data_IF_696358269134
#
_entry.id   IF_696358269134
#
_cell.length_a   1.000
_cell.length_b   1.000
_cell.length_c   1.000
_cell.angle_alpha   90.00
_cell.angle_beta   90.00
_cell.angle_gamma   90.00
#
_symmetry.space_group_name_H-M   'P 1'
#
loop_
_entity.id
_entity.type
_entity.pdbx_description
1 polymer ?
#
# COMPACT_ATOMS: atom_id res chain seq x y z
N UNK A 1 4.97 9.95 -14.77
CA UNK A 1 4.37 8.34 -13.67
C UNK A 1 6.03 7.71 -13.68
N UNK A 2 6.22 7.93 -12.26
CA UNK A 2 7.21 7.35 -11.63
C UNK A 2 6.86 5.64 -11.60
N UNK A 3 8.17 5.00 -12.48
CA UNK A 3 7.92 3.22 -12.13
C UNK A 3 8.05 2.68 -11.14
N UNK A 4 7.81 1.92 -10.50
CA UNK A 4 8.01 0.91 -9.25
C UNK A 4 8.88 -0.59 -9.46
N UNK A 5 9.97 0.11 -9.66
CA UNK A 5 11.37 -0.55 -10.52
C UNK A 5 11.58 -2.07 -9.09
N UNK A 6 11.82 -1.13 -7.63
CA UNK A 6 12.33 -2.43 -6.71
C UNK A 6 10.85 -3.38 -6.64
N UNK A 7 9.61 -2.90 -6.89
CA UNK A 7 8.21 -4.10 -6.47
C UNK A 7 8.50 -5.02 -8.18
N UNK A 8 8.81 -3.99 -9.54
CA UNK A 8 9.27 -5.04 -10.56
C UNK A 8 10.30 -6.15 -10.42
N UNK A 9 11.62 -5.81 -9.75
CA UNK A 9 12.42 -6.46 -9.58
C UNK A 9 12.02 -7.76 -8.51
N UNK A 10 11.38 -7.39 -7.48
CA UNK A 10 10.49 -8.33 -6.49
C UNK A 10 9.76 -9.34 -7.59
N UNK A 11 8.80 -9.07 -7.57
CA UNK A 11 8.27 -9.75 -8.80
C UNK A 11 8.76 -10.70 -8.91
N UNK A 12 9.82 -10.24 -10.38
CA UNK A 12 10.92 -11.13 -11.11
C UNK A 12 11.31 -12.16 -10.36
N UNK A 13 11.75 -11.89 -8.96
CA UNK A 13 12.82 -12.78 -8.37
C UNK A 13 11.61 -13.77 -7.39
N UNK A 14 10.52 -13.60 -7.44
CA UNK A 14 9.62 -14.60 -6.43
C UNK A 14 9.54 -15.93 -6.60
N UNK A 15 9.72 -17.00 -6.07
CA UNK A 15 9.60 -18.37 -5.98
C UNK A 15 8.32 -18.67 -6.77
N UNK A 16 8.23 -20.00 -7.37
CA UNK A 16 7.07 -20.21 -7.72
C UNK A 16 5.96 -20.55 -6.72
N UNK A 17 6.54 -20.51 -5.68
CA UNK A 17 5.69 -20.71 -4.38
C UNK A 17 4.72 -19.73 -3.75
N UNK A 18 5.97 -18.66 -3.56
CA UNK A 18 5.47 -17.27 -3.32
C UNK A 18 4.59 -16.77 -4.10
N UNK A 19 4.79 -17.06 -5.98
CA UNK A 19 3.77 -16.84 -6.90
C UNK A 19 2.20 -17.46 -6.59
N UNK A 20 2.20 -18.32 -6.39
CA UNK A 20 0.88 -19.41 -6.16
C UNK A 20 0.21 -18.72 -4.75
N UNK A 21 1.14 -18.37 -3.57
CA UNK A 21 0.28 -17.95 -2.38
C UNK A 21 0.02 -16.92 -2.70
N UNK A 22 0.49 -15.69 -3.59
CA UNK A 22 0.24 -14.64 -3.66
C UNK A 22 -1.07 -14.60 -4.37
N UNK A 23 -1.51 -15.39 -5.25
CA UNK A 23 -2.09 -15.58 -6.33
C UNK A 23 -4.07 -16.28 -5.89
N UNK A 24 -3.30 -16.86 -4.50
CA UNK A 24 -4.86 -17.18 -3.77
C UNK A 24 -5.00 -16.25 -2.91
N UNK A 25 -4.32 -15.64 -2.81
CA UNK A 25 -4.46 -14.40 -2.30
C UNK A 25 -5.52 -13.03 -2.89
N UNK A 26 -4.70 -13.33 -4.15
CA UNK A 26 -5.56 -12.12 -5.13
C UNK A 26 -6.67 -12.66 -5.67
N UNK A 27 -7.60 -14.01 -5.67
CA UNK A 27 -8.15 -14.60 -6.01
C UNK A 27 -9.21 -14.65 -5.03
N UNK A 28 -8.87 -14.45 -3.57
CA UNK A 28 -10.03 -14.20 -2.88
C UNK A 28 -10.77 -13.02 -2.39
N UNK A 29 -9.62 -12.05 -3.08
CA UNK A 29 -9.85 -10.43 -3.07
C UNK A 29 -10.56 -10.24 -4.16
N UNK A 30 -10.19 -10.76 -5.22
CA UNK A 30 -11.05 -10.62 -6.55
C UNK A 30 -12.77 -10.84 -5.98
N UNK A 31 -13.00 -12.13 -5.66
CA UNK A 31 -14.40 -12.14 -5.27
C UNK A 31 -14.96 -11.42 -4.57
N UNK A 32 -14.16 -11.21 -3.63
CA UNK A 32 -14.78 -10.12 -2.54
C UNK A 32 -15.16 -8.42 -3.08
N UNK A 33 -14.08 -8.53 -4.20
CA UNK A 33 -14.82 -7.10 -5.10
C UNK A 33 -15.79 -7.10 -6.03
N UNK A 34 -15.70 -8.51 -6.95
CA UNK A 34 -16.94 -8.90 -7.73
C UNK A 34 -18.20 -8.86 -6.57
N UNK A 35 -17.87 -9.20 -5.77
CA UNK A 35 -19.37 -9.41 -4.78
C UNK A 35 -19.84 -7.69 -4.66
N UNK A 36 -19.56 -6.80 -4.68
CA UNK A 36 -19.79 -5.21 -4.23
C UNK A 36 -20.26 -5.23 -6.26
N UNK A 37 -19.93 -5.15 -6.87
CA UNK A 37 -20.54 -5.11 -8.45
C UNK A 37 -21.98 -5.47 -9.14
N UNK A 38 -22.55 -4.53 -9.66
CA UNK A 38 -23.81 -5.49 -10.54
C UNK A 38 -23.06 -6.55 -11.18
N UNK A 39 -24.58 -7.11 -11.44
CA UNK A 39 -24.00 -9.06 -12.22
C UNK A 39 -23.35 -8.49 -13.54
N UNK A 40 -23.85 -7.40 -14.23
CA UNK A 40 -23.26 -6.97 -15.60
C UNK A 40 -21.87 -6.46 -15.37
N UNK A 41 -20.97 -6.33 -14.46
CA UNK A 41 -19.83 -5.88 -13.95
C UNK A 41 -19.43 -7.01 -13.72
N UNK A 42 -19.30 -8.41 -12.93
CA UNK A 42 -18.48 -9.37 -12.18
C UNK A 42 -17.54 -9.47 -13.26
N UNK A 43 -17.53 -10.06 -14.23
CA UNK A 43 -17.35 -10.62 -15.59
C UNK A 43 -16.18 -9.94 -16.33
N UNK A 44 -16.34 -8.86 -16.27
CA UNK A 44 -15.59 -8.00 -16.59
C UNK A 44 -14.30 -7.35 -15.99
N UNK A 45 -14.33 -7.85 -14.45
CA UNK A 45 -13.34 -7.68 -13.79
C UNK A 45 -12.76 -8.63 -13.64
N UNK A 46 -11.40 -8.95 -14.36
CA UNK A 46 -10.64 -10.26 -14.35
C UNK A 46 -9.28 -10.12 -13.19
N UNK A 47 -8.99 -9.43 -12.70
CA UNK A 47 -7.84 -9.33 -11.39
C UNK A 47 -9.00 -7.85 -10.67
N UNK A 48 -7.75 -8.32 -9.39
CA UNK A 48 -8.76 -7.43 -8.08
C UNK A 48 -8.13 -6.14 -8.56
N UNK A 49 -8.92 -4.99 -7.91
CA UNK A 49 -8.08 -4.00 -8.03
C UNK A 49 -6.82 -3.44 -7.35
N UNK A 50 -7.13 -3.49 -6.17
CA UNK A 50 -6.01 -4.13 -4.97
C UNK A 50 -5.69 -5.63 -4.67
N UNK A 51 -4.88 -5.68 -6.16
CA UNK A 51 -3.99 -6.92 -5.71
C UNK A 51 -2.94 -6.98 -4.82
N UNK A 52 -2.05 -7.71 -4.62
CA UNK A 52 -0.68 -7.78 -3.61
C UNK A 52 0.40 -6.60 -4.21
N UNK A 53 0.29 -7.61 -5.63
CA UNK A 53 1.01 -6.15 -6.21
C UNK A 53 0.73 -4.91 -5.92
N UNK A 54 -0.54 -4.45 -6.75
CA UNK A 54 -0.62 -2.68 -6.54
C UNK A 54 -0.55 -2.24 -5.46
N UNK A 55 -0.62 -3.23 -3.50
CA UNK A 55 -0.35 -2.58 -3.11
C UNK A 55 1.00 -2.16 -2.51
N UNK A 56 1.84 -2.96 -3.18
CA UNK A 56 3.18 -3.01 -2.97
C UNK A 56 3.95 -1.81 -4.30
N UNK A 57 3.03 -1.94 -4.97
CA UNK A 57 3.54 -0.63 -6.23
C UNK A 57 3.07 0.80 -6.00
N UNK A 58 1.79 0.62 -4.87
CA UNK A 58 1.47 1.78 -4.11
C UNK A 58 2.35 2.60 -3.24
N UNK A 59 2.77 1.64 -2.21
CA UNK A 59 3.36 1.79 -1.24
C UNK A 59 4.68 2.41 -1.78
N UNK A 60 5.56 1.66 -2.28
CA UNK A 60 6.79 2.49 -3.56
C UNK A 60 6.77 3.69 -3.81
N UNK A 61 5.37 3.68 -4.77
CA UNK A 61 5.11 5.09 -5.51
C UNK A 61 4.70 6.25 -4.19
N UNK A 62 4.31 6.31 -3.14
CA UNK A 62 3.91 7.04 -2.35
C UNK A 62 5.53 7.74 -1.40
N UNK A 63 6.27 6.17 -1.28
CA UNK A 63 7.55 6.71 -0.46
C UNK A 63 8.61 7.31 -1.62
N UNK A 64 8.43 6.72 -2.69
CA UNK A 64 9.22 7.82 -4.39
C UNK A 64 8.23 9.55 -4.42
N UNK A 65 7.53 9.60 -4.20
CA UNK A 65 6.55 10.84 -3.95
C UNK A 65 7.15 11.89 -2.66
N UNK A 66 7.36 11.02 -1.85
CA UNK A 66 7.76 11.79 -0.38
C UNK A 66 9.10 12.30 -0.44
N UNK A 67 9.77 11.08 -1.10
CA UNK A 67 11.17 12.06 -1.26
C UNK A 67 11.27 12.57 -2.31
N UNK A 68 11.18 12.71 -3.50
CA UNK A 68 11.19 13.32 -4.30
C UNK A 68 10.25 15.28 -3.55
N UNK A 69 9.33 15.29 -3.10
CA UNK A 69 8.80 16.30 -2.50
C UNK A 69 7.75 17.36 -3.44
N UNK A 70 7.43 18.31 -2.92
CA UNK A 70 6.47 18.89 -3.91
C UNK A 70 7.28 19.17 -5.37
N UNK A 71 6.42 18.84 -6.50
CA UNK A 71 6.32 18.92 -7.77
C UNK A 71 5.47 20.34 -8.06
N UNK A 72 5.30 21.49 -8.61
CA UNK A 72 4.26 22.40 -9.31
C UNK A 72 3.94 21.73 -10.20
N UNK A 73 3.70 20.58 -10.82
CA UNK A 73 2.95 19.62 -12.13
C UNK A 73 2.30 18.65 -11.77
N UNK A 74 2.59 17.86 -10.27
CA UNK A 74 2.07 16.64 -9.75
C UNK A 74 1.53 16.98 -8.58
N UNK A 75 0.07 17.08 -8.54
CA UNK A 75 -0.58 17.03 -7.10
C UNK A 75 -1.10 15.89 -7.12
N UNK A 76 -0.61 15.38 -5.44
CA UNK A 76 -0.97 14.23 -4.54
C UNK A 76 -2.03 14.89 -3.71
N UNK A 77 -3.40 14.30 -3.87
CA UNK A 77 -4.35 14.62 -2.76
C UNK A 77 -4.22 13.99 -1.52
N UNK A 78 -4.71 14.44 -0.36
CA UNK A 78 -4.77 13.92 0.87
C UNK A 78 -5.37 12.58 0.48
N UNK A 79 -6.86 12.61 0.08
CA UNK A 79 -7.47 11.40 -0.45
C UNK A 79 -6.43 10.21 -0.78
N UNK A 80 -5.73 10.19 -1.96
CA UNK A 80 -4.65 9.31 -2.33
C UNK A 80 -3.85 8.92 -1.07
N UNK A 81 -3.02 9.47 -0.38
CA UNK A 81 -2.28 8.94 1.14
C UNK A 81 -3.27 8.56 1.67
N UNK A 82 -4.74 9.02 2.10
CA UNK A 82 -5.31 8.20 3.07
C UNK A 82 -5.43 7.07 2.83
N UNK A 83 -5.35 6.55 1.11
CA UNK A 83 -5.77 5.49 -0.06
C UNK A 83 -4.89 4.34 0.43
N UNK A 84 -3.21 4.81 0.35
CA UNK A 84 -1.93 4.34 0.48
C UNK A 84 -1.56 3.66 1.75
N UNK A 85 -2.27 4.89 2.92
CA UNK A 85 -2.00 3.98 4.23
C UNK A 85 -3.27 2.77 4.55
N UNK A 86 -4.34 3.03 4.13
CA UNK A 86 -5.15 1.88 3.40
C UNK A 86 -4.59 0.39 3.15
N UNK A 87 -3.87 0.65 1.92
CA UNK A 87 -3.37 -0.20 1.22
C UNK A 87 -2.24 -0.62 2.04
N UNK A 88 -1.47 0.10 2.44
CA UNK A 88 -0.64 -0.61 4.20
C UNK A 88 -1.06 -1.66 5.30
N UNK A 89 -2.14 -1.21 5.44
CA UNK A 89 -2.95 -1.55 6.25
C UNK A 89 -3.26 -3.13 5.65
N UNK A 90 -3.97 -3.09 4.99
CA UNK A 90 -4.55 -4.14 4.16
C UNK A 90 -3.15 -5.13 3.83
N UNK A 91 -1.46 -4.76 3.01
CA UNK A 91 -0.49 -5.68 3.32
C UNK A 91 -0.42 -5.88 4.66
N UNK A 92 -0.33 -5.49 5.74
CA UNK A 92 -0.09 -5.80 6.71
C UNK A 92 -0.76 -7.27 6.96
N UNK A 93 -1.97 -7.76 6.79
CA UNK A 93 -3.06 -8.30 7.18
C UNK A 93 -3.06 -9.48 6.49
N UNK A 94 -2.26 -8.94 4.63
CA UNK A 94 -2.04 -10.29 4.23
C UNK A 94 -0.83 -10.99 4.25
N UNK A 95 0.54 -10.22 4.66
CA UNK A 95 1.65 -10.54 4.97
C UNK A 95 1.32 -11.32 6.58
N UNK A 96 0.68 -11.37 7.59
CA UNK A 96 0.41 -12.02 8.43
C UNK A 96 -0.46 -13.59 7.91
N UNK A 97 -1.17 -13.55 7.45
CA UNK A 97 -1.86 -14.54 6.20
C UNK A 97 -1.03 -15.60 5.90
N UNK A 98 0.27 -15.38 5.08
CA UNK A 98 0.89 -15.94 4.20
C UNK A 98 1.70 -17.11 4.58
N UNK A 99 2.17 -18.33 4.25
CA UNK A 99 3.02 -19.08 4.76
C UNK A 99 4.71 -18.62 5.32
N UNK A 100 4.88 -18.98 6.20
CA UNK A 100 6.08 -18.35 6.87
C UNK A 100 7.57 -18.10 5.61
N UNK A 101 8.14 -18.95 5.10
CA UNK A 101 9.22 -18.62 3.64
C UNK A 101 8.36 -18.24 2.85
N UNK A 102 7.28 -17.87 2.45
CA UNK A 102 6.90 -16.91 1.23
C UNK A 102 6.72 -15.35 1.82
N UNK A 103 6.04 -15.31 3.38
CA UNK A 103 6.18 -14.10 4.08
C UNK A 103 8.06 -13.42 3.90
N UNK A 104 8.50 -14.48 4.05
CA UNK A 104 9.77 -13.72 4.32
C UNK A 104 10.69 -13.17 3.13
N UNK A 105 10.07 -13.81 1.97
CA UNK A 105 10.69 -13.46 0.82
C UNK A 105 10.28 -12.08 0.08
N UNK A 106 8.71 -11.45 0.73
CA UNK A 106 8.26 -10.57 0.58
C UNK A 106 9.02 -9.68 1.84
N UNK A 107 9.34 -9.86 2.86
CA UNK A 107 9.13 -9.03 4.27
C UNK A 107 10.66 -8.13 3.76
N UNK A 108 11.24 -8.54 3.49
CA UNK A 108 12.51 -7.61 3.11
C UNK A 108 12.39 -6.53 2.57
N UNK A 109 11.61 -6.76 1.19
CA UNK A 109 10.98 -5.22 0.64
C UNK A 109 10.12 -4.46 1.23
N UNK A 110 9.15 -5.19 2.09
CA UNK A 110 8.44 -4.31 2.64
C UNK A 110 8.87 -3.89 3.82
N UNK A 111 9.58 -4.51 4.78
CA UNK A 111 10.56 -3.67 5.40
C UNK A 111 11.67 -2.04 4.79
N UNK A 112 12.13 -2.56 3.11
CA UNK A 112 13.02 -1.35 3.15
C UNK A 112 12.30 -0.28 2.60
N UNK A 113 10.58 -0.53 2.32
CA UNK A 113 9.82 0.47 1.88
C UNK A 113 9.26 1.24 3.15
N UNK A 114 9.20 0.64 4.10
CA UNK A 114 8.78 0.95 5.62
C UNK A 114 9.58 2.12 6.09
N UNK A 115 11.44 1.74 5.83
CA UNK A 115 12.06 2.70 6.30
C UNK A 115 12.51 3.75 5.48
N UNK A 116 12.31 3.95 4.09
CA UNK A 116 11.78 4.67 3.03
C UNK A 116 10.94 5.78 3.66
N UNK A 117 9.62 5.44 3.81
CA UNK A 117 8.15 6.15 4.14
C UNK A 117 8.87 6.30 5.64
N UNK A 118 9.26 6.12 6.33
CA UNK A 118 9.79 6.49 7.87
C UNK A 118 10.62 7.61 8.08
N UNK A 119 11.75 7.57 6.57
CA UNK A 119 12.84 8.33 6.55
C UNK A 119 11.84 9.96 5.77
N UNK A 120 10.73 9.69 4.80
CA UNK A 120 10.18 10.60 4.23
C UNK A 120 9.21 11.47 4.82
N UNK A 121 9.00 10.87 6.52
CA UNK A 121 8.25 11.85 7.06
C UNK A 121 8.53 11.74 8.60
N UNK A 122 7.91 12.77 9.16
CA UNK A 122 7.79 12.77 11.00
C UNK A 122 6.65 12.47 11.76
N UNK A 123 6.80 12.18 13.14
CA UNK A 123 5.62 12.07 13.55
C UNK A 123 4.41 13.18 13.94
N UNK A 124 3.49 12.81 13.25
CA UNK A 124 2.08 13.75 13.51
C UNK A 124 1.94 14.55 14.49
N UNK A 125 2.85 14.89 15.64
CA UNK A 125 2.72 15.56 17.03
C UNK A 125 1.78 16.62 17.15
N UNK A 126 1.79 17.19 16.19
CA UNK A 126 0.90 19.06 15.83
C UNK A 126 -0.89 18.37 15.48
N UNK A 127 -1.05 17.13 15.16
CA UNK A 127 -2.57 16.86 14.54
C UNK A 127 -2.45 17.51 13.12
N UNK A 128 -1.45 17.58 12.40
CA UNK A 128 -1.62 18.18 11.66
C UNK A 128 -2.77 17.57 10.27
N UNK A 129 -2.80 16.29 10.06
CA UNK A 129 -3.55 15.69 9.20
C UNK A 129 -5.10 15.41 9.79
N UNK A 130 -5.38 15.78 10.87
CA UNK A 130 -6.04 15.11 11.86
C UNK A 130 -7.41 16.22 10.88
N UNK A 131 -7.97 17.07 10.33
CA UNK A 131 -9.09 17.53 9.51
C UNK A 131 -9.52 16.57 8.55
N UNK A 132 -8.46 15.24 8.20
CA UNK A 132 -8.42 14.81 6.72
C UNK A 132 -8.78 13.56 7.33
N UNK A 133 -7.73 12.57 8.23
CA UNK A 133 -7.52 11.37 8.94
C UNK A 133 -8.00 10.92 10.06
N UNK A 134 -8.54 11.88 10.86
CA UNK A 134 -8.98 11.62 12.31
C UNK A 134 -10.21 10.38 12.64
N UNK A 135 -10.76 10.30 11.50
CA UNK A 135 -12.02 9.52 11.62
C UNK A 135 -11.13 7.95 10.91
N UNK A 136 -10.01 8.20 9.88
CA UNK A 136 -9.74 6.74 9.82
C UNK A 136 -8.62 6.62 10.68
N UNK A 137 -7.54 7.53 11.44
CA UNK A 137 -6.87 7.10 12.48
C UNK A 137 -7.62 6.41 13.28
N UNK A 138 -8.65 6.95 14.28
CA UNK A 138 -9.79 6.45 15.29
C UNK A 138 -10.33 4.45 15.00
N UNK A 139 -10.20 4.39 13.78
CA UNK A 139 -10.11 2.89 13.22
C UNK A 139 -9.13 1.86 13.17
N UNK A 140 -8.03 2.80 13.08
CA UNK A 140 -6.86 2.32 12.39
C UNK A 140 -6.35 1.53 13.68
N UNK A 141 -5.38 0.11 13.40
CA UNK A 141 -4.72 -0.26 14.99
C UNK A 141 -3.62 0.45 15.48
N UNK A 142 -3.54 0.62 16.86
CA UNK A 142 -2.42 1.18 17.50
C UNK A 142 -1.32 1.03 16.69
N UNK A 143 -0.84 -0.42 16.39
CA UNK A 143 0.48 -1.00 16.13
C UNK A 143 0.85 -0.08 14.54
N UNK A 144 0.09 0.35 13.63
CA UNK A 144 0.13 0.99 12.27
C UNK A 144 0.53 2.22 12.65
N UNK A 145 1.90 2.63 12.99
CA UNK A 145 2.56 3.55 13.27
C UNK A 145 2.36 4.64 12.56
N UNK A 146 2.32 4.47 10.86
CA UNK A 146 2.16 4.68 9.40
C UNK A 146 1.21 6.16 9.24
N UNK A 147 -0.37 5.75 10.09
CA UNK A 147 -1.19 6.44 10.60
C UNK A 147 -0.84 7.91 11.35
N UNK A 148 -0.09 8.27 11.94
CA UNK A 148 0.48 8.91 12.70
C UNK A 148 1.86 9.77 12.51
N UNK A 149 2.48 9.73 10.42
CA UNK A 149 3.22 9.88 10.16
C UNK A 149 2.77 11.62 9.84
N UNK A 150 3.49 12.09 9.01
CA UNK A 150 3.21 13.84 7.83
C UNK A 150 4.47 14.14 7.50
N UNK A 151 4.19 14.04 6.21
CA UNK A 151 5.37 14.35 5.03
C UNK A 151 6.53 15.46 5.29
N UNK A 152 7.23 15.24 5.62
CA UNK A 152 8.36 16.17 6.03
C UNK A 152 8.60 17.20 4.72
N UNK A 153 7.85 17.34 3.27
CA UNK A 153 7.25 17.90 2.45
C UNK A 153 6.04 17.80 1.82
N UNK A 154 4.70 18.40 2.42
CA UNK A 154 3.71 17.98 1.78
C UNK A 154 3.29 18.19 0.26
N UNK A 155 3.04 17.33 -0.21
CA UNK A 155 2.95 16.75 -1.79
C UNK A 155 1.74 17.76 -2.60
N UNK A 156 0.72 18.31 -1.52
CA UNK A 156 -0.78 18.13 -1.37
C UNK A 156 -1.19 20.22 -1.34
#
# INVERSE_FOLDING_TARGET
>A
MTGTPETDALWARLSPAAVAAVAVVDAERLELERARLAPERREAVTEPVYSVRRRFEAWERLGRILEAGPRPEEFYPFSAYENDLDGRDALAEVMEALPAPVRAELAEMLDALDARFGAATDQDVTGALDPWLRTARGRAPQAHVWWWRVPKSAPW
#
